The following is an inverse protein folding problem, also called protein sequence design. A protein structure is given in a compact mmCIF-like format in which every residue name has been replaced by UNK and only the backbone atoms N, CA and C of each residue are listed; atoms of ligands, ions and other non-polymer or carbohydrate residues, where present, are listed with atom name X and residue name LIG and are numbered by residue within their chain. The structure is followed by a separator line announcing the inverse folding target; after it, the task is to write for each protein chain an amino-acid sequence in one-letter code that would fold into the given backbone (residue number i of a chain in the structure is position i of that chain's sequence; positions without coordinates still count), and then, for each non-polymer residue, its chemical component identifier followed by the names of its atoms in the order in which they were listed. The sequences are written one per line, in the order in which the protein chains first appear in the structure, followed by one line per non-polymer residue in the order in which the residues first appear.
data_IF_974305511500
#
_entry.id   IF_974305511500
#
_cell.length_a   1.000
_cell.length_b   1.000
_cell.length_c   1.000
_cell.angle_alpha   90.00
_cell.angle_beta   90.00
_cell.angle_gamma   90.00
#
_symmetry.space_group_name_H-M   'P 1'
#
loop_
_entity.id
_entity.type
_entity.pdbx_description
1 polymer ?
#
# COMPACT_ATOMS: atom_id res chain seq x y z
N UNK A 1 -0.66 -2.69 22.35
CA UNK A 1 -1.05 -4.03 22.14
C UNK A 1 -1.26 -4.20 20.70
N UNK A 2 -1.09 -5.66 20.10
CA UNK A 2 -1.08 -6.24 19.12
C UNK A 2 -2.39 -6.18 18.35
N UNK A 3 -2.74 -4.96 17.30
CA UNK A 3 -4.08 -5.01 16.69
C UNK A 3 -4.15 -6.60 16.35
N UNK A 4 -5.94 -7.05 16.14
CA UNK A 4 -5.92 -8.43 15.72
C UNK A 4 -7.08 -7.70 14.34
N UNK A 5 -6.41 -7.70 13.34
CA UNK A 5 -7.68 -7.25 12.43
C UNK A 5 -9.04 -7.74 11.59
N UNK A 6 -10.34 -6.94 11.86
CA UNK A 6 -11.03 -7.92 12.00
C UNK A 6 -11.79 -8.05 10.28
N UNK A 7 -12.49 -9.67 10.21
CA UNK A 7 -12.69 -9.21 8.57
C UNK A 7 -13.96 -8.29 7.94
N UNK A 8 -13.80 -7.22 8.11
CA UNK A 8 -15.02 -5.96 8.08
C UNK A 8 -14.96 -6.14 6.61
N UNK A 9 -14.21 -6.38 5.92
CA UNK A 9 -14.42 -6.32 4.59
C UNK A 9 -14.42 -7.30 3.66
N UNK A 10 -15.25 -8.42 4.08
CA UNK A 10 -15.75 -9.68 3.75
C UNK A 10 -16.63 -9.46 2.11
N UNK A 11 -15.59 -10.06 1.33
CA UNK A 11 -16.40 -10.23 -0.04
C UNK A 11 -16.48 -8.32 -0.49
N UNK A 12 -15.53 -7.59 -0.26
CA UNK A 12 -15.71 -6.85 -1.02
C UNK A 12 -14.05 -6.29 -1.86
N UNK A 13 -14.42 -5.15 -2.60
CA UNK A 13 -13.45 -4.65 -3.85
C UNK A 13 -12.80 -3.35 -2.68
N UNK A 14 -11.43 -3.25 -2.70
CA UNK A 14 -10.58 -2.75 -2.21
C UNK A 14 -9.77 -2.12 -2.96
N UNK A 15 -9.04 -0.60 -2.98
CA UNK A 15 -8.22 0.09 -3.70
C UNK A 15 -7.24 0.07 -2.60
N UNK A 16 -6.27 -0.17 -3.45
CA UNK A 16 -4.71 0.01 -2.67
C UNK A 16 -4.16 1.53 -3.28
N UNK A 17 -3.84 2.30 -2.52
CA UNK A 17 -3.03 3.96 -3.51
C UNK A 17 -1.65 3.75 -2.75
N UNK A 18 -0.58 3.23 -3.44
CA UNK A 18 0.46 3.43 -3.22
C UNK A 18 1.09 4.90 -3.26
N UNK A 19 2.10 5.00 -3.21
CA UNK A 19 3.21 6.55 -3.72
C UNK A 19 3.83 6.55 -5.64
N UNK A 20 3.58 5.77 -6.10
CA UNK A 20 4.22 5.82 -7.63
C UNK A 20 3.89 6.67 -8.14
N UNK A 21 5.14 7.23 -9.08
CA UNK A 21 4.58 8.43 -9.79
C UNK A 21 3.40 8.83 -10.35
N UNK A 22 2.91 7.78 -11.29
CA UNK A 22 1.67 7.72 -12.02
C UNK A 22 0.71 8.60 -11.16
N UNK A 23 0.38 8.51 -9.65
CA UNK A 23 -0.86 9.26 -8.91
C UNK A 23 -1.16 10.44 -9.57
N UNK A 24 0.02 11.09 -9.50
CA UNK A 24 -0.12 12.81 -9.61
C UNK A 24 -1.13 12.87 -11.47
N UNK A 25 -1.23 12.04 -12.00
CA UNK A 25 -2.54 12.05 -12.60
C UNK A 25 -3.89 11.20 -12.61
N UNK A 26 -4.05 10.97 -11.36
CA UNK A 26 -5.50 10.15 -10.92
C UNK A 26 -6.15 11.07 -10.30
N UNK A 27 -7.19 10.64 -10.92
CA UNK A 27 -8.59 11.49 -10.82
C UNK A 27 -9.38 11.25 -9.31
N UNK A 28 -8.74 11.39 -8.84
CA UNK A 28 -8.80 11.08 -7.23
C UNK A 28 -10.52 10.84 -6.91
N UNK A 29 -11.52 12.12 -7.70
CA UNK A 29 -12.90 12.31 -7.39
C UNK A 29 -13.98 11.14 -7.70
N UNK A 30 -12.99 10.26 -8.59
CA UNK A 30 -13.33 8.90 -9.24
C UNK A 30 -13.47 7.58 -8.19
N UNK A 31 -12.36 7.88 -7.04
CA UNK A 31 -12.67 7.12 -5.86
C UNK A 31 -13.40 7.47 -4.24
N UNK A 32 -13.80 8.54 -4.72
CA UNK A 32 -14.83 8.96 -3.62
C UNK A 32 -15.72 7.84 -2.70
N UNK A 33 -15.94 7.50 -1.90
CA UNK A 33 -16.64 6.23 -1.00
C UNK A 33 -16.22 5.35 -1.03
N UNK A 34 -14.80 5.06 -2.63
CA UNK A 34 -14.68 3.61 -2.15
C UNK A 34 -13.93 3.55 -0.69
N UNK A 35 -13.78 2.32 -0.61
CA UNK A 35 -12.96 1.09 0.50
C UNK A 35 -11.42 1.55 -0.13
N UNK A 36 -10.49 2.16 0.60
CA UNK A 36 -9.39 2.97 0.57
C UNK A 36 -7.88 2.52 1.37
N UNK A 37 -7.20 1.98 1.32
CA UNK A 37 -6.34 1.66 2.09
C UNK A 37 -5.07 2.55 1.31
N UNK A 38 -4.40 3.73 2.02
CA UNK A 38 -3.37 4.46 1.46
C UNK A 38 -2.00 4.16 1.93
N UNK A 39 -0.61 4.17 1.06
CA UNK A 39 0.77 4.15 1.50
C UNK A 39 1.19 5.33 1.93
N UNK A 40 2.33 5.56 2.93
CA UNK A 40 2.43 6.40 3.33
C UNK A 40 1.83 7.88 2.43
N UNK A 41 2.61 8.83 1.65
CA UNK A 41 2.13 10.42 1.73
C UNK A 41 0.42 10.03 1.08
N UNK A 42 0.21 9.01 -0.06
CA UNK A 42 -0.81 9.24 -0.18
C UNK A 42 -2.15 9.35 0.19
N UNK A 43 -1.84 9.63 1.80
CA UNK A 43 -2.67 10.15 2.38
C UNK A 43 -3.39 11.53 2.26
N UNK A 44 -2.48 11.90 1.51
CA UNK A 44 -2.91 13.85 1.57
C UNK A 44 -3.99 13.66 0.50
N UNK A 45 -3.57 12.91 -1.09
CA UNK A 45 -4.68 12.73 -1.58
C UNK A 45 -6.11 12.33 -1.04
N UNK A 46 -6.43 11.41 -0.16
CA UNK A 46 -7.40 10.77 0.29
C UNK A 46 -7.27 10.64 1.76
N UNK A 47 -7.58 11.43 2.64
CA UNK A 47 -7.25 12.35 3.48
C UNK A 47 -8.98 11.47 4.76
N UNK A 48 -9.82 11.12 3.56
CA UNK A 48 -10.56 10.00 4.41
C UNK A 48 -10.94 8.61 4.09
N UNK A 49 -9.51 8.56 3.71
CA UNK A 49 -9.15 7.21 3.66
C UNK A 49 -9.35 6.01 4.67
N UNK A 50 -9.77 4.99 4.52
CA UNK A 50 -10.19 4.18 5.87
C UNK A 50 -8.88 3.67 6.63
N UNK A 51 -7.62 3.47 5.83
CA UNK A 51 -6.21 2.78 6.80
C UNK A 51 -5.50 3.45 5.74
N UNK A 52 -4.60 4.01 6.68
CA UNK A 52 -3.11 4.44 5.97
C UNK A 52 -1.77 3.90 6.49
N UNK A 53 -1.56 2.84 5.49
CA UNK A 53 0.08 1.94 5.80
C UNK A 53 1.38 2.88 5.97
N UNK A 54 2.00 2.59 6.53
CA UNK A 54 3.44 2.71 6.29
C UNK A 54 4.42 1.93 7.55
N UNK A 55 5.49 1.82 6.85
CA UNK A 55 6.46 1.11 7.60
C UNK A 55 7.99 2.09 8.36
N UNK A 56 8.31 2.86 7.52
CA UNK A 56 9.52 3.60 7.78
C UNK A 56 9.26 4.66 8.96
N UNK A 57 9.99 4.19 9.87
CA UNK A 57 9.54 5.13 11.43
C UNK A 57 10.49 6.35 11.26
N UNK A 58 11.91 6.47 10.80
CA UNK A 58 12.97 7.49 10.74
C UNK A 58 12.46 8.48 9.75
N UNK A 59 12.63 7.65 8.43
CA UNK A 59 12.95 8.07 7.15
C UNK A 59 11.72 8.82 6.45
N UNK A 60 10.27 8.44 6.97
CA UNK A 60 9.27 9.41 6.56
C UNK A 60 8.40 9.21 7.83
N UNK A 61 7.97 8.56 8.75
CA UNK A 61 6.86 8.80 9.65
C UNK A 61 7.65 10.22 10.60
N UNK A 62 8.69 10.43 11.69
CA UNK A 62 9.50 11.41 12.29
C UNK A 62 8.81 12.39 11.64
N UNK A 63 9.05 12.67 10.01
CA UNK A 63 8.91 14.19 9.31
C UNK A 63 7.65 14.47 8.99
N UNK A 64 6.64 13.23 9.33
CA UNK A 64 5.43 13.69 8.29
C UNK A 64 4.45 13.06 9.57
N UNK A 65 4.36 12.73 10.53
CA UNK A 65 3.56 12.76 12.18
C UNK A 65 2.84 13.51 12.40
N UNK A 66 3.19 14.81 12.42
CA UNK A 66 2.12 16.10 12.76
C UNK A 66 1.28 16.37 11.81
N UNK A 67 1.55 16.81 10.31
CA UNK A 67 0.48 16.90 9.18
C UNK A 67 -0.67 15.26 9.44
N UNK A 68 -0.22 14.38 9.17
CA UNK A 68 -0.92 12.84 9.37
C UNK A 68 -1.80 12.87 10.47
N UNK A 69 -1.02 13.23 11.30
CA UNK A 69 -2.40 13.07 12.87
C UNK A 69 -3.19 14.27 12.68
N UNK A 70 -3.12 15.63 12.12
CA UNK A 70 -4.09 16.40 12.22
C UNK A 70 -4.91 16.22 10.94
N UNK A 71 -4.19 15.40 10.20
CA UNK A 71 -5.18 15.82 8.89
C UNK A 71 -5.71 14.71 8.20
N UNK A 72 -5.10 13.01 8.53
CA UNK A 72 -5.79 11.97 8.09
C UNK A 72 -6.72 11.18 9.45
N UNK A 73 -7.85 11.06 8.77
CA UNK A 73 -8.96 10.87 9.52
C UNK A 73 -9.70 9.44 9.68
N UNK A 74 -8.59 8.61 8.96
CA UNK A 74 -8.77 7.27 9.23
C UNK A 74 -7.60 6.39 10.36
N UNK A 75 -7.50 4.85 9.98
CA UNK A 75 -7.00 4.27 11.19
C UNK A 75 -5.41 4.60 10.61
N UNK A 76 -4.75 5.10 11.48
CA UNK A 76 -2.99 4.42 11.34
C UNK A 76 -2.51 2.89 11.54
N UNK A 77 -1.71 2.34 10.21
CA UNK A 77 -1.69 0.59 10.78
C UNK A 77 0.19 0.58 10.13
N UNK A 78 0.59 0.40 10.95
CA UNK A 78 2.15 -0.13 10.86
C UNK A 78 2.59 -1.44 11.42
N UNK A 79 3.85 -1.76 11.01
CA UNK A 79 4.70 -3.28 11.94
C UNK A 79 5.88 -2.83 11.95
N UNK A 80 5.87 -1.65 12.00
CA UNK A 80 7.30 -1.45 13.04
C UNK A 80 7.55 -1.29 14.35
N UNK A 81 8.24 -1.82 15.12
CA UNK A 81 8.44 -1.99 16.45
C UNK A 81 8.42 -0.70 17.31
N UNK A 82 8.32 0.17 16.71
CA UNK A 82 8.49 1.57 17.90
C UNK A 82 6.71 1.61 17.88
N UNK A 83 6.07 1.21 17.45
CA UNK A 83 4.60 1.05 17.26
C UNK A 83 3.61 0.30 18.16
N UNK A 84 4.50 -0.54 18.80
CA UNK A 84 3.95 -1.51 19.69
C UNK A 84 2.77 -1.27 20.69
N UNK A 85 3.64 0.25 21.17
CA UNK A 85 2.86 0.59 22.61
C UNK A 85 2.46 2.39 21.86
N UNK A 86 2.41 2.50 20.91
CA UNK A 86 1.61 3.61 20.56
C UNK A 86 -0.08 3.31 20.49
N UNK A 87 -0.64 4.19 21.53
CA UNK A 87 -2.12 4.02 21.42
C UNK A 87 -2.86 4.35 19.95
N UNK A 88 -2.17 4.76 19.49
CA UNK A 88 -3.31 5.79 18.15
C UNK A 88 -2.90 5.02 16.64
N UNK A 89 -1.74 4.37 16.80
CA UNK A 89 -1.45 3.53 15.88
C UNK A 89 -1.58 1.97 15.84
N UNK A 90 -2.49 1.28 15.09
CA UNK A 90 -2.63 0.02 14.68
C UNK A 90 -1.69 -0.82 14.58
N UNK A 91 -1.17 -1.43 15.38
CA UNK A 91 0.16 -2.20 15.52
C UNK A 91 -0.15 -3.75 14.88
N UNK A 92 0.64 -4.18 14.09
CA UNK A 92 0.69 -5.49 13.68
C UNK A 92 2.42 -6.25 13.52
N UNK A 93 1.92 -7.49 14.12
CA UNK A 93 4.09 -8.07 14.07
C UNK A 93 4.00 -8.29 12.68
N UNK A 94 5.62 -7.85 12.59
CA UNK A 94 6.13 -8.50 11.60
C UNK A 94 6.03 -9.92 11.18
N UNK A 95 6.00 -10.35 10.03
CA UNK A 95 5.50 -11.92 9.71
C UNK A 95 7.14 -12.28 8.47
N UNK A 96 8.05 -11.39 8.25
CA UNK A 96 8.85 -11.26 7.12
C UNK A 96 8.11 -10.65 6.17
N UNK A 97 8.93 -10.97 4.99
CA UNK A 97 8.96 -10.49 3.49
C UNK A 97 8.07 -11.03 2.64
N UNK A 98 7.84 -11.99 2.99
CA UNK A 98 7.71 -13.17 1.47
C UNK A 98 6.90 -14.14 2.26
N UNK A 99 5.85 -14.56 0.66
CA UNK A 99 4.36 -15.18 1.48
C UNK A 99 3.22 -14.04 1.54
N UNK A 100 2.31 -15.16 2.28
CA UNK A 100 1.18 -14.13 2.36
C UNK A 100 0.86 -14.81 4.56
N UNK A 101 0.94 -13.54 5.27
CA UNK A 101 0.53 -13.94 6.50
C UNK A 101 -1.38 -13.99 6.80
N UNK A 102 -1.55 -15.09 7.37
CA UNK A 102 -3.17 -15.51 7.88
C UNK A 102 -3.83 -15.31 8.98
N UNK A 103 -2.44 -14.64 9.74
CA UNK A 103 -2.58 -14.50 11.41
C UNK A 103 -3.37 -13.20 11.56
N UNK A 104 -4.30 -13.14 11.81
CA UNK A 104 -5.13 -11.34 12.02
C UNK A 104 -3.90 -10.39 13.28
N UNK A 105 -3.23 -10.60 13.57
CA UNK A 105 -2.11 -10.00 14.35
C UNK A 105 -1.46 -9.72 13.45
N UNK A 106 -0.65 -10.07 12.23
CA UNK A 106 0.47 -10.23 11.76
C UNK A 106 0.60 -9.55 10.09
N UNK A 107 1.30 -9.00 9.69
CA UNK A 107 1.42 -8.61 8.13
C UNK A 107 3.00 -9.21 7.69
N UNK A 108 2.50 -9.30 6.39
CA UNK A 108 4.46 -10.11 5.73
C UNK A 108 4.18 -8.42 4.70
N UNK A 109 5.22 -7.97 4.72
CA UNK A 109 5.44 -6.66 4.14
C UNK A 109 5.92 -6.53 2.90
N UNK A 110 6.65 -7.32 2.03
CA UNK A 110 7.25 -7.36 1.08
C UNK A 110 7.73 -6.77 0.60
N UNK A 111 9.12 -6.11 1.46
CA UNK A 111 9.72 -5.00 2.04
C UNK A 111 9.34 -3.50 1.22
N UNK A 112 7.88 -3.32 1.36
CA UNK A 112 7.37 -2.30 0.82
C UNK A 112 5.99 -1.76 1.68
N UNK A 113 5.35 -0.44 2.00
CA UNK A 113 4.44 -0.34 2.35
C UNK A 113 3.03 -0.75 1.57
N UNK A 114 3.17 -1.04 0.06
CA UNK A 114 2.03 -1.56 -0.83
C UNK A 114 2.08 -2.90 -0.60
N UNK A 115 3.09 -3.40 -0.87
CA UNK A 115 2.24 -5.25 -0.37
C UNK A 115 2.42 -5.22 1.20
N UNK A 116 2.47 -4.66 1.84
CA UNK A 116 2.01 -4.62 3.72
C UNK A 116 0.38 -4.59 3.25
N UNK A 117 0.03 -3.38 2.70
CA UNK A 117 -1.15 -2.97 2.55
C UNK A 117 -2.17 -3.83 1.71
N UNK A 118 -1.48 -4.43 0.67
CA UNK A 118 -2.35 -6.03 -0.14
C UNK A 118 -2.32 -7.35 0.90
N UNK A 119 -1.44 -7.61 1.86
CA UNK A 119 -1.90 -8.30 2.89
C UNK A 119 -2.98 -8.08 4.42
N UNK A 120 -2.87 -6.19 4.05
CA UNK A 120 -3.50 -6.11 5.30
C UNK A 120 -5.38 -6.03 4.62
N UNK A 121 -5.79 -5.83 3.26
CA UNK A 121 -7.13 -5.93 2.25
C UNK A 121 -7.36 -7.46 2.37
N UNK A 122 -6.57 -8.17 2.83
CA UNK A 122 -6.36 -9.50 2.54
C UNK A 122 -7.05 -10.33 3.82
N UNK A 123 -6.48 -9.59 5.05
CA UNK A 123 -6.71 -9.68 6.53
C UNK A 123 -8.09 -9.48 6.82
N UNK A 124 -8.64 -8.07 6.24
CA UNK A 124 -9.55 -7.22 6.71
C UNK A 124 -11.19 -8.47 5.86
N UNK A 125 -10.49 -9.29 4.61
CA UNK A 125 -11.49 -10.14 4.12
C UNK A 125 -11.76 -9.63 2.63
N UNK A 126 -11.58 -8.78 2.21
CA UNK A 126 -11.47 -8.19 0.63
C UNK A 126 -10.74 -9.72 -0.06
N UNK A 127 -11.80 -9.26 -1.15
CA UNK A 127 -12.00 -10.59 -2.88
C UNK A 127 -11.37 -10.16 -3.99
N UNK A 128 -11.63 -8.64 -3.43
CA UNK A 128 -10.99 -8.02 -5.26
C UNK A 128 -10.25 -6.73 -4.58
N UNK A 129 -8.74 -6.94 -4.80
CA UNK A 129 -7.52 -5.87 -4.71
C UNK A 129 -7.51 -5.27 -6.12
N UNK A 130 -7.38 -3.61 -5.85
CA UNK A 130 -6.99 -3.08 -7.03
C UNK A 130 -6.37 -1.90 -6.53
N UNK A 131 -5.02 -2.26 -7.52
CA UNK A 131 -3.35 -1.24 -7.23
C UNK A 131 -3.49 -0.18 -8.35
N UNK A 132 -3.31 0.70 -7.51
CA UNK A 132 -3.00 2.21 -7.70
C UNK A 132 -1.67 2.89 -7.48
N UNK A 133 -1.00 3.15 -8.50
CA UNK A 133 0.07 3.88 -8.41
C UNK A 133 0.99 3.15 -7.48
N UNK A 134 0.81 1.39 -8.51
CA UNK A 134 2.39 0.37 -8.07
C UNK A 134 3.50 0.60 -9.80
N UNK A 135 3.86 1.75 -9.79
CA UNK A 135 4.44 2.00 -10.89
C UNK A 135 5.64 0.61 -11.02
N UNK A 136 6.34 0.23 -9.57
CA UNK A 136 7.55 -0.52 -9.35
C UNK A 136 8.21 -0.39 -10.65
N UNK A 137 8.55 0.89 -10.89
CA UNK A 137 9.73 1.61 -11.66
C UNK A 137 9.95 3.23 -11.84
N UNK A 138 11.00 3.94 -11.51
CA UNK A 138 11.15 5.13 -12.35
C UNK A 138 10.42 5.61 -13.00
N UNK A 139 9.39 6.78 -13.24
CA UNK A 139 8.65 8.05 -13.68
C UNK A 139 9.42 8.75 -14.04
N UNK A 140 10.15 9.42 -14.89
CA UNK A 140 10.76 10.57 -15.24
C UNK A 140 11.68 11.44 -14.12
N UNK A 141 12.54 9.68 -13.81
CA UNK A 141 13.41 10.14 -12.74
C UNK A 141 12.91 9.78 -11.36
N UNK A 142 11.54 10.09 -11.25
CA UNK A 142 10.99 9.83 -9.65
C UNK A 142 10.32 8.41 -9.59
N UNK A 143 10.93 7.97 -7.84
CA UNK A 143 10.42 7.18 -6.92
C UNK A 143 9.00 7.06 -6.68
N UNK A 144 8.92 8.24 -6.72
CA UNK A 144 7.33 8.81 -5.75
C UNK A 144 6.97 9.83 -6.55
N UNK A 145 5.49 9.91 -6.15
CA UNK A 145 4.63 11.58 -6.89
C UNK A 145 4.97 12.60 -5.92
N UNK A 146 6.05 12.68 -5.28
CA UNK A 146 6.23 13.53 -4.45
C UNK A 146 7.78 13.84 -4.29
N UNK A 147 8.27 14.78 -3.95
CA UNK A 147 10.14 15.18 -3.69
C UNK A 147 10.67 15.11 -2.38
N UNK A 148 9.50 14.42 -1.42
CA UNK A 148 9.95 14.72 -0.18
C UNK A 148 10.65 13.52 -0.39
N UNK A 149 12.18 13.44 0.16
CA UNK A 149 12.89 12.56 0.69
C UNK A 149 13.91 12.66 1.49
N UNK A 150 13.53 11.73 3.07
CA UNK A 150 14.37 11.81 4.54
C UNK A 150 15.79 10.67 4.71
N UNK A 151 15.78 10.32 3.23
CA UNK A 151 16.63 8.40 3.62
C UNK A 151 17.95 9.54 3.10
N UNK A 152 19.19 8.81 4.10
CA UNK A 152 20.25 9.13 4.43
C UNK A 152 20.69 8.20 3.47
N UNK A 153 20.21 7.54 2.64
CA UNK A 153 21.24 6.50 2.10
C UNK A 153 19.95 6.41 0.87
N UNK A 154 20.99 6.40 -0.40
CA UNK A 154 20.39 6.48 -2.28
C UNK A 154 19.29 4.64 -1.82
N UNK A 155 18.14 5.11 -2.79
CA UNK A 155 17.73 3.59 -3.27
C UNK A 155 18.24 2.98 -4.30
N UNK A 156 18.74 1.91 -3.90
CA UNK A 156 19.21 1.11 -4.93
C UNK A 156 18.52 1.14 -6.22
N UNK A 157 19.33 1.17 -7.24
CA UNK A 157 18.77 1.13 -9.03
C UNK A 157 18.15 0.22 -9.18
N UNK A 158 18.02 -1.40 -8.47
CA UNK A 158 17.46 -2.11 -8.53
C UNK A 158 16.62 -2.52 -7.88
N UNK A 159 15.87 -2.29 -6.47
CA UNK A 159 15.49 -2.37 -5.61
C UNK A 159 14.11 -2.87 -6.34
N UNK A 160 13.27 -2.38 -7.60
CA UNK A 160 11.74 -3.10 -7.64
C UNK A 160 12.38 -4.69 -8.40
N UNK A 161 13.48 -4.84 -9.35
CA UNK A 161 13.48 -5.90 -9.88
C UNK A 161 14.85 -7.20 -8.72
N UNK A 162 15.26 -6.44 -7.43
CA UNK A 162 15.92 -7.13 -6.57
C UNK A 162 14.57 -7.72 -5.30
N UNK A 163 14.52 -6.83 -5.00
CA UNK A 163 13.64 -6.78 -4.15
C UNK A 163 11.83 -6.75 -3.67
N UNK A 164 11.17 -5.78 -4.45
CA UNK A 164 10.00 -5.41 -4.49
C UNK A 164 9.06 -6.58 -5.04
N UNK A 165 9.23 -6.59 -6.39
CA UNK A 165 8.45 -7.67 -7.26
C UNK A 165 8.70 -8.74 -6.80
N UNK A 166 9.99 -9.08 -6.31
CA UNK A 166 10.17 -10.77 -6.48
C UNK A 166 8.87 -10.82 -5.45
N UNK A 167 9.47 -10.48 -4.09
CA UNK A 167 9.01 -10.42 -2.71
C UNK A 167 6.94 -10.46 -2.81
N UNK A 168 6.62 -9.70 -3.49
CA UNK A 168 5.64 -9.87 -3.78
C UNK A 168 4.76 -10.99 -4.98
N UNK A 169 5.36 -11.51 -5.58
CA UNK A 169 5.59 -12.25 -6.55
C UNK A 169 4.88 -13.60 -5.45
N UNK A 170 5.80 -14.13 -4.42
CA UNK A 170 5.71 -15.21 -3.54
C UNK A 170 4.21 -14.88 -2.90
N UNK A 171 3.90 -13.33 -2.45
CA UNK A 171 2.26 -13.46 -2.07
C UNK A 171 0.90 -13.22 -2.59
N UNK A 172 1.73 -13.55 -4.52
CA UNK A 172 0.82 -13.38 -5.69
C UNK A 172 0.20 -15.04 -5.87
N UNK A 173 1.29 -15.57 -5.37
CA UNK A 173 0.86 -17.20 -5.84
C UNK A 173 0.29 -17.93 -4.56
N UNK A 174 0.11 -16.89 -3.34
CA UNK A 174 -0.72 -17.51 -2.14
C UNK A 174 -1.95 -16.76 -1.76
N UNK A 175 -2.28 -15.63 -2.77
CA UNK A 175 -3.33 -15.00 -3.19
C UNK A 175 -4.25 -15.63 -3.80
N UNK A 176 -3.64 -15.96 -4.88
CA UNK A 176 -4.53 -16.59 -6.33
C UNK A 176 -5.04 -17.97 -5.22
N UNK A 177 -4.04 -18.57 -4.47
CA UNK A 177 -4.73 -19.90 -3.78
C UNK A 177 -6.01 -20.06 -2.93
N UNK A 178 -6.08 -18.44 -2.61
CA UNK A 178 -6.81 -17.80 -1.14
C UNK A 178 -8.36 -17.28 -2.33
N UNK A 179 -8.20 -17.54 -3.81
CA UNK A 179 -8.67 -17.09 -4.57
C UNK A 179 -9.54 -15.67 -4.53
N UNK A 180 -8.52 -14.91 -4.75
CA UNK A 180 -8.70 -12.98 -4.38
C UNK A 180 -7.78 -13.07 -5.70
N UNK A 181 -9.21 -12.16 -5.84
CA UNK A 181 -8.51 -10.96 -7.17
C UNK A 181 -7.75 -10.36 -7.42
N UNK A 182 -6.61 -10.17 -7.10
CA UNK A 182 -5.67 -8.83 -7.23
C UNK A 182 -5.11 -8.09 -8.88
N UNK A 183 -5.58 -7.35 -8.68
CA UNK A 183 -5.57 -6.62 -10.38
C UNK A 183 -5.20 -4.61 -10.77
N UNK A 184 -4.50 -4.61 -11.49
CA UNK A 184 -3.43 -3.72 -11.38
C UNK A 184 -4.35 -2.58 -12.30
N UNK A 185 -4.36 -1.27 -11.55
CA UNK A 185 -4.75 0.08 -12.56
C UNK A 185 -3.69 1.40 -12.39
N UNK A 186 -2.70 0.48 -12.44
CA UNK A 186 -1.75 1.75 -12.69
C UNK A 186 -1.06 1.61 -14.39
N UNK A 187 -1.33 3.42 -14.88
CA UNK A 187 -0.93 3.21 -16.26
C UNK A 187 0.54 3.07 -16.34
N UNK A 188 1.32 1.93 -17.19
CA UNK A 188 2.05 2.06 -17.78
C UNK A 188 3.41 1.56 -16.46
N UNK A 189 3.03 0.55 -15.83
CA UNK A 189 3.17 0.24 -14.50
C UNK A 189 4.50 -1.20 -14.71
N UNK A 190 5.28 -1.40 -14.11
CA UNK A 190 6.34 -2.25 -14.38
C UNK A 190 5.96 -4.03 -13.66
N UNK A 191 4.85 -3.72 -12.82
CA UNK A 191 4.20 -4.95 -12.28
C UNK A 191 3.18 -5.87 -13.10
N UNK A 192 3.84 -6.55 -13.30
CA UNK A 192 3.33 -7.63 -14.48
C UNK A 192 2.64 -8.85 -14.15
N UNK A 193 2.57 -8.85 -12.90
CA UNK A 193 2.40 -9.97 -11.82
C UNK A 193 0.86 -10.37 -11.89
N UNK A 194 -0.22 -9.07 -12.36
CA UNK A 194 -1.18 -9.05 -11.78
C UNK A 194 -1.88 -8.46 -13.24
N UNK A 195 -3.42 -9.22 -13.81
CA UNK A 195 -4.06 -8.27 -14.54
C UNK A 195 -4.29 -6.96 -14.59
N UNK A 196 -4.09 -6.36 -15.87
CA UNK A 196 -4.43 -4.90 -15.86
C UNK A 196 -5.76 -4.79 -15.72
N UNK A 197 -6.53 -3.48 -15.22
CA UNK A 197 -8.12 -3.24 -15.43
C UNK A 197 -8.18 -1.53 -16.21
N UNK A 198 -7.51 -2.03 -17.52
CA UNK A 198 -7.34 -1.23 -18.69
C UNK A 198 -8.89 -0.22 -18.47
N UNK A 199 -10.06 -0.86 -18.37
CA UNK A 199 -11.35 0.18 -17.97
C UNK A 199 -11.48 0.93 -17.05
N UNK A 200 -9.99 0.67 -15.57
CA UNK A 200 -10.28 1.46 -14.15
C UNK A 200 -9.10 2.30 -15.02
N UNK A 201 -7.84 2.05 -15.77
CA UNK A 201 -6.89 2.89 -16.29
C UNK A 201 -7.81 4.15 -16.78
N UNK A 202 -8.51 3.97 -17.94
CA UNK A 202 -9.01 5.25 -19.12
C UNK A 202 -10.14 5.73 -18.05
N UNK A 203 -10.83 5.11 -17.17
CA UNK A 203 -11.66 6.08 -15.90
C UNK A 203 -11.14 7.09 -14.83
N UNK A 204 -9.94 6.33 -14.42
CA UNK A 204 -9.12 6.81 -12.99
C UNK A 204 -7.95 8.24 -14.07
N UNK A 205 -7.41 7.27 -15.02
CA UNK A 205 -6.37 8.67 -15.17
C UNK A 205 -6.93 9.71 -16.42
N UNK A 206 -6.06 11.31 -16.46
CA UNK A 206 -6.50 11.68 -17.57
C UNK A 206 -5.20 11.16 -18.64
N UNK A 207 -5.10 11.30 -20.11
CA UNK A 207 -4.15 10.91 -21.38
C UNK A 207 -2.99 12.01 -21.44
#
# INVERSE_FOLDING_TARGET
MQWQVPRIWQGKEVYIVGGGPSIEKLKVAELSGKRIIVANNSYRLFPDAHYCFFMDYHEWYVHHKKELRETFKGNLVSCHHKFQQDPDVLYLASNGSKGLTRKPGGITNGNNSGTAAINLAFLLGATTIILIGFDMRMVDGSHNYHNECFRTKSVPEDIYKSSFIPNLATMAVELEKEGISVQNATPGSALDLFPFRHDLIEALYDE
#
